data_IF_924619639061
#
_entry.id   IF_924619639061
#
_cell.length_a   1.000
_cell.length_b   1.000
_cell.length_c   1.000
_cell.angle_alpha   90.00
_cell.angle_beta   90.00
_cell.angle_gamma   90.00
#
_symmetry.space_group_name_H-M   'P 1'
#
loop_
_entity.id
_entity.type
_entity.pdbx_description
1 polymer ?
#
# COMPACT_ATOMS: atom_id res chain seq x y z
N UNK A 1 55.77 65.73 -46.74
CA UNK A 1 55.30 65.56 -45.96
C UNK A 1 54.51 66.24 -44.65
N UNK A 2 53.31 66.77 -45.19
CA UNK A 2 52.60 67.31 -44.20
C UNK A 2 52.08 67.59 -42.81
N UNK A 3 52.73 68.05 -42.21
CA UNK A 3 52.52 67.92 -40.36
C UNK A 3 51.57 68.36 -40.10
N UNK A 4 50.95 68.32 -38.69
CA UNK A 4 49.51 68.79 -38.11
C UNK A 4 50.38 70.36 -36.88
N UNK A 5 49.98 71.18 -37.51
CA UNK A 5 49.70 72.24 -37.02
C UNK A 5 49.78 72.23 -35.31
N UNK A 6 49.89 72.80 -34.35
CA UNK A 6 50.65 72.20 -33.00
C UNK A 6 48.99 72.59 -32.34
N UNK A 7 47.67 72.70 -32.91
CA UNK A 7 46.22 72.94 -32.55
C UNK A 7 45.82 71.51 -32.87
N UNK A 8 45.78 70.69 -34.50
CA UNK A 8 45.89 69.84 -34.65
C UNK A 8 46.67 68.50 -33.70
N UNK A 9 47.46 68.56 -33.47
CA UNK A 9 48.25 67.84 -32.28
C UNK A 9 48.14 67.65 -31.63
N UNK A 10 47.15 68.78 -30.68
CA UNK A 10 46.59 68.58 -29.45
C UNK A 10 45.75 68.15 -29.36
N UNK A 11 44.68 68.40 -30.56
CA UNK A 11 43.41 67.69 -30.56
C UNK A 11 43.22 66.08 -30.71
N UNK A 12 44.26 66.01 -31.88
CA UNK A 12 44.28 64.35 -32.02
C UNK A 12 44.60 63.52 -30.38
N UNK A 13 45.45 64.40 -29.59
CA UNK A 13 46.31 63.59 -28.26
C UNK A 13 44.47 63.36 -27.55
N UNK A 14 43.94 64.89 -27.16
CA UNK A 14 42.85 64.89 -26.49
C UNK A 14 42.08 63.95 -26.76
N UNK A 15 41.61 63.62 -28.21
CA UNK A 15 40.74 62.14 -28.75
C UNK A 15 41.17 61.29 -28.09
N UNK A 16 42.45 61.15 -28.28
CA UNK A 16 42.91 59.46 -27.97
C UNK A 16 43.30 59.44 -26.45
N UNK A 17 43.07 60.36 -25.51
CA UNK A 17 43.41 60.47 -24.22
C UNK A 17 41.54 60.05 -23.92
N UNK A 18 40.54 61.02 -24.84
CA UNK A 18 39.17 60.34 -24.25
C UNK A 18 39.10 58.64 -24.66
N UNK A 19 39.54 58.47 -26.00
CA UNK A 19 38.82 56.72 -25.85
C UNK A 19 40.02 56.19 -24.96
N UNK A 20 40.94 56.30 -24.48
CA UNK A 20 41.55 55.26 -23.67
C UNK A 20 40.93 55.46 -21.95
N UNK A 21 40.67 56.78 -22.48
CA UNK A 21 39.85 57.12 -20.47
C UNK A 21 38.69 55.78 -20.80
N UNK A 22 38.11 55.80 -22.01
CA UNK A 22 36.46 54.93 -21.97
C UNK A 22 36.88 53.74 -22.12
N UNK A 23 38.24 52.85 -22.49
CA UNK A 23 38.34 51.50 -22.59
C UNK A 23 37.74 50.78 -21.04
N UNK A 24 37.11 49.52 -21.38
CA UNK A 24 37.60 48.59 -20.03
C UNK A 24 38.92 47.99 -20.12
N UNK A 25 39.60 47.73 -19.25
CA UNK A 25 40.93 46.92 -19.04
C UNK A 25 39.88 45.78 -18.87
N UNK A 26 41.34 44.93 -19.86
CA UNK A 26 40.85 43.69 -19.55
C UNK A 26 41.70 43.03 -18.01
N UNK A 27 41.21 41.42 -17.42
CA UNK A 27 41.40 40.90 -16.92
C UNK A 27 41.93 39.65 -17.35
N UNK A 28 43.01 39.09 -16.55
CA UNK A 28 43.34 38.04 -16.72
C UNK A 28 42.92 36.72 -16.81
N UNK A 29 42.62 35.87 -18.55
CA UNK A 29 42.01 35.29 -18.42
C UNK A 29 40.55 35.08 -19.10
N UNK A 30 40.02 36.67 -19.31
CA UNK A 30 38.91 37.22 -19.73
C UNK A 30 38.82 38.09 -21.01
N UNK A 31 37.48 37.58 -22.05
CA UNK A 31 37.49 38.72 -22.78
C UNK A 31 36.98 40.08 -23.01
N UNK A 32 37.16 40.72 -23.93
CA UNK A 32 36.75 41.92 -24.23
C UNK A 32 35.29 42.45 -24.23
N UNK A 33 34.08 41.22 -23.75
CA UNK A 33 32.89 41.21 -24.38
C UNK A 33 32.17 41.81 -23.23
N UNK A 34 30.87 42.49 -24.05
CA UNK A 34 29.97 43.62 -23.34
C UNK A 34 29.28 42.99 -22.11
N UNK A 35 29.40 41.40 -21.74
CA UNK A 35 28.55 40.76 -20.36
C UNK A 35 30.00 39.46 -20.23
N UNK A 36 30.20 39.41 -18.94
CA UNK A 36 31.12 38.68 -18.33
C UNK A 36 30.35 38.63 -16.51
N UNK A 37 29.40 38.62 -16.90
CA UNK A 37 28.70 38.50 -15.45
C UNK A 37 28.77 39.67 -14.59
N UNK A 38 27.72 40.70 -14.23
CA UNK A 38 27.89 41.78 -13.19
C UNK A 38 28.43 40.71 -11.67
N UNK A 39 29.21 41.19 -10.96
CA UNK A 39 29.54 40.89 -9.60
C UNK A 39 28.30 40.14 -9.06
N UNK A 40 26.72 40.65 -8.85
CA UNK A 40 25.75 39.80 -8.71
C UNK A 40 25.16 38.34 -9.22
N UNK A 41 25.49 38.70 -10.31
CA UNK A 41 25.67 37.06 -11.31
C UNK A 41 26.34 36.29 -11.30
N UNK A 42 27.89 36.51 -11.32
CA UNK A 42 29.14 35.92 -10.38
C UNK A 42 28.49 35.43 -9.15
N UNK A 43 28.29 36.12 -8.21
CA UNK A 43 28.39 35.76 -6.59
C UNK A 43 26.82 34.70 -7.15
N UNK A 44 26.01 34.99 -7.50
CA UNK A 44 24.70 34.01 -8.17
C UNK A 44 25.13 32.77 -8.53
N UNK A 45 25.83 32.42 -9.31
CA UNK A 45 26.47 31.43 -10.62
C UNK A 45 27.37 30.90 -9.41
N UNK A 46 28.53 31.11 -8.55
CA UNK A 46 29.35 30.66 -7.84
C UNK A 46 28.56 30.17 -6.77
N UNK A 47 27.33 30.52 -6.33
CA UNK A 47 26.67 29.64 -5.20
C UNK A 47 26.28 28.72 -5.49
N UNK A 48 25.37 28.62 -6.74
CA UNK A 48 24.74 27.63 -7.72
C UNK A 48 25.64 26.14 -7.28
N UNK A 49 26.91 26.29 -7.10
CA UNK A 49 27.31 25.26 -7.10
C UNK A 49 27.20 24.20 -6.21
N UNK A 50 27.13 25.66 -4.70
CA UNK A 50 26.79 25.24 -3.53
C UNK A 50 25.58 24.68 -3.01
N UNK A 51 24.29 25.15 -4.21
CA UNK A 51 23.00 24.79 -3.73
C UNK A 51 22.66 24.06 -4.39
N UNK A 52 22.92 23.83 -5.62
CA UNK A 52 22.40 22.84 -6.77
C UNK A 52 21.77 21.83 -6.44
N UNK A 53 22.28 21.14 -5.69
CA UNK A 53 21.54 19.57 -5.17
C UNK A 53 20.66 19.45 -4.04
N UNK A 54 20.25 20.47 -3.28
CA UNK A 54 19.75 21.00 -1.84
C UNK A 54 18.42 20.71 -1.62
N UNK A 55 18.13 19.25 -2.36
CA UNK A 55 17.12 18.69 -1.90
C UNK A 55 17.63 17.61 -1.15
N UNK A 56 17.40 17.83 0.23
CA UNK A 56 17.48 16.84 1.19
C UNK A 56 16.28 15.96 1.24
N UNK A 57 16.23 14.83 0.94
CA UNK A 57 14.85 14.02 1.45
C UNK A 57 14.62 13.96 2.90
N UNK A 58 13.85 14.70 3.47
CA UNK A 58 13.21 14.11 4.74
C UNK A 58 13.20 13.29 5.46
N UNK A 59 14.24 12.84 6.12
CA UNK A 59 14.33 11.71 6.57
C UNK A 59 13.78 11.30 8.14
N UNK A 60 12.93 12.36 9.04
CA UNK A 60 11.95 12.05 10.01
C UNK A 60 11.44 11.18 10.14
N UNK A 61 10.30 10.95 10.90
CA UNK A 61 9.35 10.19 10.55
C UNK A 61 8.50 10.63 10.04
N UNK A 62 7.54 9.49 9.14
CA UNK A 62 6.29 9.84 8.35
C UNK A 62 7.15 10.11 6.84
N UNK A 63 8.59 10.68 6.44
CA UNK A 63 8.65 10.94 5.47
C UNK A 63 9.87 9.68 4.75
N UNK A 64 9.76 8.27 5.88
CA UNK A 64 10.83 7.52 5.12
C UNK A 64 9.75 6.84 4.16
N UNK A 65 10.53 6.76 2.64
CA UNK A 65 9.80 5.49 2.07
C UNK A 65 9.61 4.18 2.57
N UNK A 66 8.96 3.25 2.05
CA UNK A 66 9.10 1.87 2.31
C UNK A 66 10.32 1.33 1.41
N UNK A 67 11.03 0.70 2.71
CA UNK A 67 12.45 0.17 2.13
C UNK A 67 12.87 -0.42 0.88
N UNK A 68 13.64 0.22 -0.05
CA UNK A 68 14.16 -0.78 -1.65
C UNK A 68 14.83 -2.57 -1.00
N UNK A 69 14.12 -3.03 -1.92
CA UNK A 69 14.49 -4.63 -2.16
C UNK A 69 13.48 -5.84 -1.53
N UNK A 70 12.44 -5.36 -1.02
CA UNK A 70 11.46 -6.11 -0.93
C UNK A 70 11.80 -7.52 -2.17
N UNK A 71 10.96 -8.32 -1.56
CA UNK A 71 10.84 -9.47 -1.95
C UNK A 71 8.94 -10.05 -1.95
N UNK A 72 8.63 -11.00 -2.87
CA UNK A 72 7.48 -11.64 -3.06
C UNK A 72 7.58 -12.71 -1.42
N UNK A 73 6.78 -12.48 -0.92
CA UNK A 73 5.98 -13.33 0.42
C UNK A 73 6.80 -12.39 1.66
N UNK A 74 7.24 -11.00 1.52
CA UNK A 74 7.74 -10.25 2.43
C UNK A 74 6.53 -9.68 3.05
N UNK A 75 6.93 -9.17 4.26
CA UNK A 75 5.85 -8.18 5.36
C UNK A 75 6.49 -7.11 5.27
N UNK A 76 6.00 -5.80 5.80
CA UNK A 76 6.72 -4.64 6.23
C UNK A 76 6.25 -5.15 7.60
N UNK A 77 7.44 -5.07 8.46
CA UNK A 77 7.43 -5.31 10.26
C UNK A 77 7.68 -3.81 10.27
N UNK A 78 7.09 -3.13 11.32
CA UNK A 78 7.53 -2.08 12.27
C UNK A 78 9.14 -2.20 13.13
N UNK A 79 10.40 -1.55 12.66
CA UNK A 79 10.97 -1.75 13.52
C UNK A 79 11.49 -0.11 14.58
N UNK A 80 10.85 0.91 13.92
CA UNK A 80 11.40 2.18 14.77
C UNK A 80 9.87 3.43 14.56
N UNK A 81 9.85 4.50 14.89
CA UNK A 81 9.06 5.22 14.54
C UNK A 81 9.29 6.00 13.30
N UNK A 82 8.68 5.15 12.25
CA UNK A 82 8.80 6.14 10.70
C UNK A 82 9.88 5.06 10.06
N UNK A 83 10.33 3.89 10.75
CA UNK A 83 11.53 2.78 10.31
C UNK A 83 10.73 1.45 9.81
N UNK A 84 10.30 1.10 9.05
CA UNK A 84 10.03 -0.11 8.81
C UNK A 84 11.15 -1.04 8.09
N UNK A 85 11.22 -2.17 7.96
CA UNK A 85 11.64 -3.58 7.33
C UNK A 85 11.17 -4.46 6.51
N UNK A 86 11.91 -4.94 6.08
CA UNK A 86 11.02 -6.19 5.03
C UNK A 86 11.58 -7.78 6.02
N UNK A 87 10.70 -8.34 6.24
CA UNK A 87 11.00 -9.58 7.03
C UNK A 87 10.11 -10.47 6.71
N UNK A 88 10.17 -11.63 6.61
CA UNK A 88 8.51 -12.76 6.44
C UNK A 88 7.61 -12.87 7.74
N UNK A 89 6.39 -12.95 7.58
CA UNK A 89 5.45 -13.02 7.83
C UNK A 89 5.53 -14.02 8.91
N UNK A 90 5.04 -13.59 10.35
CA UNK A 90 4.85 -14.14 11.80
C UNK A 90 4.21 -15.76 10.81
N UNK A 91 5.43 -16.68 11.18
CA UNK A 91 5.01 -18.14 10.39
C UNK A 91 4.43 -19.33 11.56
N UNK A 92 3.92 -18.12 12.71
CA UNK A 92 2.89 -18.60 14.20
C UNK A 92 1.72 -18.77 14.21
N UNK A 93 0.57 -18.06 13.19
CA UNK A 93 -0.37 -17.95 13.65
C UNK A 93 -1.58 -19.18 12.48
N UNK A 94 -1.59 -20.28 13.68
CA UNK A 94 -2.12 -21.42 13.38
C UNK A 94 -3.34 -20.75 13.61
N UNK A 95 -4.61 -20.61 13.01
CA UNK A 95 -5.91 -20.78 13.47
C UNK A 95 -6.22 -22.08 14.55
N UNK A 96 -6.90 -21.52 16.12
CA UNK A 96 -7.25 -22.77 17.07
C UNK A 96 -7.83 -23.29 16.34
N UNK A 97 -8.11 -25.07 16.57
CA UNK A 97 -9.04 -25.55 15.95
C UNK A 97 -9.88 -25.59 16.82
N UNK A 98 -11.31 -25.28 16.52
CA UNK A 98 -12.19 -25.17 17.10
C UNK A 98 -12.73 -26.03 18.30
N UNK A 99 -12.02 -27.58 18.50
CA UNK A 99 -12.48 -28.12 19.77
C UNK A 99 -13.79 -29.29 19.20
N UNK A 100 -14.32 -28.92 17.90
CA UNK A 100 -15.44 -29.84 17.09
C UNK A 100 -14.78 -30.81 16.57
N UNK A 101 -15.30 -32.31 17.31
CA UNK A 101 -14.71 -33.29 16.07
C UNK A 101 -15.12 -33.70 14.68
N UNK A 102 -14.50 -33.51 13.59
CA UNK A 102 -14.81 -33.87 12.52
C UNK A 102 -15.94 -34.73 11.86
N UNK A 103 -16.68 -34.10 11.28
CA UNK A 103 -17.51 -34.70 11.16
C UNK A 103 -19.17 -34.50 10.35
N UNK A 104 -20.13 -34.46 9.80
CA UNK A 104 -21.31 -33.79 9.11
C UNK A 104 -22.39 -33.76 10.97
N UNK A 105 -22.72 -32.45 11.09
CA UNK A 105 -23.38 -31.98 12.10
C UNK A 105 -24.81 -31.26 11.65
N UNK A 106 -25.70 -31.84 12.20
CA UNK A 106 -27.47 -30.57 11.58
C UNK A 106 -27.26 -29.34 12.07
N UNK A 107 -26.61 -29.19 13.33
CA UNK A 107 -26.40 -27.81 14.28
C UNK A 107 -25.30 -27.41 14.26
N UNK A 108 -24.90 -26.38 14.56
CA UNK A 108 -23.60 -25.60 15.18
C UNK A 108 -24.02 -24.62 15.65
N UNK A 109 -22.88 -24.33 17.10
CA UNK A 109 -23.21 -23.36 18.19
C UNK A 109 -22.05 -22.37 17.83
N UNK A 110 -21.98 -21.56 17.61
CA UNK A 110 -20.43 -20.84 17.55
C UNK A 110 -20.77 -19.23 18.99
N UNK A 111 -19.53 -19.40 19.45
CA UNK A 111 -19.10 -18.16 20.62
C UNK A 111 -19.28 -16.41 19.60
N UNK A 112 -19.37 -15.56 20.14
CA UNK A 112 -19.09 -14.81 20.18
C UNK A 112 -18.16 -13.87 18.95
N UNK A 113 -16.87 -15.11 18.80
CA UNK A 113 -15.95 -14.53 17.97
C UNK A 113 -15.74 -15.40 16.87
N UNK A 114 -17.02 -16.27 16.68
CA UNK A 114 -17.74 -17.08 15.40
C UNK A 114 -16.86 -18.61 15.61
N UNK A 115 -15.96 -19.01 16.91
CA UNK A 115 -15.73 -20.01 16.94
C UNK A 115 -16.65 -21.21 16.69
N UNK A 116 -16.66 -22.15 16.50
CA UNK A 116 -17.77 -23.11 16.94
C UNK A 116 -17.21 -24.17 18.45
N UNK A 117 -18.26 -23.75 19.46
CA UNK A 117 -18.64 -24.59 20.64
C UNK A 117 -19.40 -25.51 20.75
N UNK A 118 -19.61 -26.31 19.90
CA UNK A 118 -20.70 -27.36 20.00
C UNK A 118 -21.41 -27.83 18.98
N UNK A 119 -21.87 -28.63 18.93
CA UNK A 119 -22.39 -29.43 17.35
C UNK A 119 -23.63 -30.75 17.70
N UNK A 120 -24.62 -31.00 17.50
CA UNK A 120 -25.23 -32.11 17.64
C UNK A 120 -26.10 -32.89 16.71
N UNK A 121 -25.53 -34.15 16.31
CA UNK A 121 -26.68 -35.05 15.25
C UNK A 121 -27.92 -35.08 15.76
N UNK A 122 -28.92 -35.29 14.61
CA UNK A 122 -30.37 -35.73 15.04
C UNK A 122 -29.96 -37.21 15.43
N UNK A 123 -31.06 -37.25 16.71
CA UNK A 123 -31.70 -38.80 17.03
C UNK A 123 -32.75 -38.88 16.98
N UNK A 124 -33.70 -37.80 16.30
CA UNK A 124 -34.95 -38.01 16.01
C UNK A 124 -35.48 -37.54 14.68
N UNK A 125 -36.61 -37.51 14.06
CA UNK A 125 -36.89 -37.03 12.95
C UNK A 125 -37.65 -35.50 13.10
N UNK A 126 -38.49 -35.94 14.60
CA UNK A 126 -39.30 -34.42 14.79
C UNK A 126 -38.04 -33.11 14.73
N UNK A 127 -38.76 -32.50 14.51
CA UNK A 127 -38.41 -30.91 14.57
C UNK A 127 -37.09 -30.63 13.47
N UNK A 128 -37.25 -31.19 12.45
CA UNK A 128 -35.98 -31.26 11.87
C UNK A 128 -36.46 -30.46 9.93
N UNK A 129 -38.11 -30.81 10.15
CA UNK A 129 -38.54 -29.89 9.05
C UNK A 129 -38.48 -31.34 7.68
N UNK A 130 -38.19 -32.72 7.84
CA UNK A 130 -38.46 -33.40 7.16
C UNK A 130 -40.09 -34.04 6.83
N UNK A 131 -40.12 -33.35 5.94
CA UNK A 131 -41.60 -34.05 5.22
C UNK A 131 -41.75 -35.20 4.69
N UNK A 132 -41.30 -35.72 4.46
CA UNK A 132 -41.11 -37.13 3.71
C UNK A 132 -40.61 -38.05 4.42
N UNK A 133 -40.15 -37.98 5.94
CA UNK A 133 -40.27 -39.60 6.42
C UNK A 133 -40.95 -40.53 6.41
N UNK A 134 -40.37 -41.72 6.16
CA UNK A 134 -41.52 -42.62 6.47
C UNK A 134 -41.56 -42.89 8.06
N UNK A 135 -42.91 -43.24 8.41
CA UNK A 135 -42.95 -43.42 10.12
C UNK A 135 -42.75 -44.53 10.42
N UNK A 136 -41.25 -44.59 11.85
CA UNK A 136 -41.06 -45.97 12.23
C UNK A 136 -41.86 -46.88 12.66
N UNK A 137 -43.20 -46.06 13.12
CA UNK A 137 -44.41 -46.72 14.02
C UNK A 137 -45.18 -46.43 12.73
N UNK A 138 -45.61 -47.45 11.39
CA UNK A 138 -46.99 -47.40 11.14
C UNK A 138 -48.41 -48.66 11.95
N UNK A 139 -49.45 -48.25 12.05
CA UNK A 139 -50.05 -49.05 12.53
C UNK A 139 -50.76 -50.03 11.27
N UNK A 140 -51.06 -50.92 11.39
CA UNK A 140 -51.97 -51.83 10.49
C UNK A 140 -53.11 -51.84 11.35
N UNK A 141 -52.98 -52.30 12.74
CA UNK A 141 -53.84 -53.08 13.42
C UNK A 141 -55.76 -52.18 13.35
N UNK A 142 -55.74 -51.39 12.95
CA UNK A 142 -56.64 -50.39 13.71
C UNK A 142 -57.78 -49.88 12.60
N UNK A 143 -57.40 -50.12 11.05
CA UNK A 143 -57.60 -49.57 10.00
C UNK A 143 -58.25 -50.43 8.55
N UNK A 144 -56.55 -51.09 8.38
CA UNK A 144 -56.58 -52.41 7.31
C UNK A 144 -56.45 -53.52 7.54
N UNK A 145 -56.34 -54.01 8.36
CA UNK A 145 -56.33 -55.25 8.74
C UNK A 145 -55.54 -56.30 9.63
N UNK A 146 -56.58 -57.04 11.00
CA UNK A 146 -55.71 -57.11 11.93
C UNK A 146 -54.77 -57.66 11.50
N UNK A 147 -53.62 -57.77 12.44
CA UNK A 147 -52.18 -58.78 12.39
C UNK A 147 -52.75 -60.34 12.53
N UNK A 148 -53.40 -60.91 11.89
CA UNK A 148 -53.65 -62.22 12.28
C UNK A 148 -54.83 -62.51 11.38
N UNK A 149 -55.10 -64.10 12.00
CA UNK A 149 -56.27 -64.31 10.81
C UNK A 149 -57.52 -63.65 11.40
N UNK A 150 -58.46 -63.26 9.88
CA UNK A 150 -59.60 -62.45 10.43
C UNK A 150 -60.72 -63.64 10.29
N UNK A 151 -61.30 -63.43 11.39
CA UNK A 151 -62.60 -64.79 11.05
C UNK A 151 -63.82 -64.65 10.69
N UNK A 152 -64.84 -65.21 10.34
CA UNK A 152 -66.53 -64.45 10.04
C UNK A 152 -67.23 -64.08 11.13
N UNK A 153 -66.69 -64.58 12.71
CA UNK A 153 -67.27 -63.26 13.64
C UNK A 153 -66.80 -62.27 13.75
N UNK A 154 -65.51 -61.74 13.15
CA UNK A 154 -64.42 -60.13 13.39
C UNK A 154 -66.06 -59.43 12.24
N UNK A 155 -65.97 -60.14 11.24
CA UNK A 155 -66.96 -59.28 10.22
C UNK A 155 -68.59 -59.37 10.60
N UNK A 156 -69.19 -60.10 10.80
CA UNK A 156 -70.57 -60.15 10.56
C UNK A 156 -71.49 -58.81 11.27
N UNK A 157 -70.93 -58.29 12.29
CA UNK A 157 -71.72 -57.31 12.53
C UNK A 157 -72.93 -58.12 13.69
N UNK A 158 -73.60 -56.97 14.86
CA UNK A 158 -74.08 -57.65 15.74
C UNK A 158 -75.59 -57.94 15.54
#
# INVERSE_FOLDING_TARGET
MSYLDPNGLSRLYGKIMAHLNAKVDKVTGKGLSTNDFTAALLKKLNGIAEGANKYVHPTDSGNKHIPAGGASGQILKWKADGDAAWGVPESGYTHPNSGVSTGTYKSVTVNAQGHVTGGSNPNTLAGYGITDAAAKNHNHDTVYIKKGAVTWNDLKGS
#
